data_IF_869947577870
#
_entry.id   IF_869947577870
#
_cell.length_a   1.000
_cell.length_b   1.000
_cell.length_c   1.000
_cell.angle_alpha   90.00
_cell.angle_beta   90.00
_cell.angle_gamma   90.00
#
_symmetry.space_group_name_H-M   'P 1'
#
loop_
_entity.id
_entity.type
_entity.pdbx_description
1 polymer ?
#
# COMPACT_ATOMS: atom_id res chain seq x y z
N UNK A 1 -10.79 5.15 23.03
CA UNK A 1 -11.75 6.00 23.23
C UNK A 1 -12.94 6.56 22.76
N UNK A 2 -13.73 7.35 22.45
CA UNK A 2 -14.51 8.34 21.39
C UNK A 2 -13.20 9.83 21.54
N UNK A 3 -12.96 10.14 22.96
CA UNK A 3 -12.26 11.05 23.06
C UNK A 3 -10.79 11.13 22.26
N UNK A 4 -10.35 10.07 22.19
CA UNK A 4 -9.11 9.80 21.17
C UNK A 4 -9.12 10.09 19.70
N UNK A 5 -10.51 10.02 19.41
CA UNK A 5 -10.84 10.03 18.00
C UNK A 5 -11.16 11.58 17.46
N UNK A 6 -11.10 12.78 18.33
CA UNK A 6 -10.56 14.28 18.38
C UNK A 6 -9.69 14.42 18.27
N UNK A 7 -8.57 13.87 18.21
CA UNK A 7 -7.20 14.28 18.72
C UNK A 7 -6.59 13.31 17.85
N UNK A 8 -6.57 12.64 16.93
CA UNK A 8 -5.97 12.74 15.37
C UNK A 8 -5.24 13.84 14.44
N UNK A 9 -4.12 13.87 15.05
CA UNK A 9 -3.75 15.19 13.92
C UNK A 9 -4.03 14.75 12.61
N UNK A 10 -4.39 16.03 11.96
CA UNK A 10 -4.18 16.01 9.95
C UNK A 10 -2.71 15.27 9.86
N UNK A 11 -2.47 14.24 9.13
CA UNK A 11 -1.75 13.71 8.66
C UNK A 11 -0.78 14.66 7.39
N UNK A 12 -0.82 16.05 8.29
CA UNK A 12 -0.13 17.35 6.91
C UNK A 12 1.29 16.78 6.32
N UNK A 13 1.75 15.88 6.52
CA UNK A 13 3.33 15.58 5.95
C UNK A 13 3.20 14.87 4.79
N UNK A 14 2.19 13.51 5.17
CA UNK A 14 1.75 12.27 4.23
C UNK A 14 0.46 13.21 3.28
N UNK A 15 0.32 14.16 3.38
CA UNK A 15 -0.72 14.80 2.67
C UNK A 15 0.15 15.88 1.27
N UNK A 16 0.80 16.70 1.77
CA UNK A 16 2.29 16.64 1.61
C UNK A 16 2.78 16.02 0.36
N UNK A 17 3.53 14.89 1.27
CA UNK A 17 4.41 13.78 0.19
C UNK A 17 3.45 13.26 -1.02
N UNK A 18 2.18 12.89 -1.02
CA UNK A 18 0.90 12.49 -1.87
C UNK A 18 0.81 13.72 -2.86
N UNK A 19 0.86 15.20 -2.55
CA UNK A 19 0.39 16.55 -3.28
C UNK A 19 1.78 16.94 -4.00
N UNK A 20 2.53 16.13 -3.71
CA UNK A 20 3.87 16.10 -4.73
C UNK A 20 3.88 15.51 -5.48
N UNK A 21 3.06 14.62 -5.53
CA UNK A 21 2.80 13.59 -7.22
C UNK A 21 1.78 13.87 -7.80
N UNK A 22 2.04 13.28 -8.77
CA UNK A 22 1.24 12.99 -10.18
C UNK A 22 0.17 11.87 -9.47
N UNK A 23 -0.62 12.23 -8.59
CA UNK A 23 -1.24 11.07 -7.71
C UNK A 23 -2.42 10.71 -8.22
N UNK A 24 -3.12 11.83 -9.68
CA UNK A 24 -4.81 11.23 -10.05
C UNK A 24 -4.92 10.65 -10.43
N UNK A 25 -6.23 9.32 -10.25
CA UNK A 25 -6.41 8.49 -11.25
C UNK A 25 -5.18 7.53 -11.03
N UNK A 26 -4.77 7.17 -9.51
CA UNK A 26 -3.27 6.41 -9.49
C UNK A 26 -3.85 5.68 -8.17
N UNK A 27 -3.46 4.37 -8.24
CA UNK A 27 -3.23 3.13 -7.05
C UNK A 27 -2.44 3.25 -6.10
N UNK A 28 -2.61 3.60 -4.63
CA UNK A 28 -1.67 3.43 -3.78
C UNK A 28 -1.75 2.14 -3.16
N UNK A 29 -0.33 1.38 -3.12
CA UNK A 29 -0.38 0.62 -1.43
C UNK A 29 -0.20 1.13 -0.68
N UNK A 30 -0.35 1.61 0.11
CA UNK A 30 0.34 2.41 1.60
C UNK A 30 -0.38 2.17 2.98
N UNK A 31 0.45 2.08 4.31
CA UNK A 31 0.19 1.96 5.53
C UNK A 31 -0.64 3.15 6.34
N UNK A 32 -0.59 4.25 5.06
CA UNK A 32 -0.82 5.75 5.58
C UNK A 32 -2.78 5.65 5.63
N UNK A 33 -3.54 4.57 5.58
CA UNK A 33 -4.84 5.04 5.29
C UNK A 33 -5.90 6.34 5.95
N UNK A 34 -5.42 6.81 6.63
CA UNK A 34 -5.62 7.98 7.52
C UNK A 34 -5.56 9.66 6.53
N UNK A 35 -4.77 9.32 5.04
CA UNK A 35 -4.46 10.55 4.53
C UNK A 35 -6.05 10.41 3.45
N UNK A 36 -6.52 9.52 3.05
CA UNK A 36 -7.99 9.08 2.10
C UNK A 36 -9.16 9.92 2.95
N UNK A 37 -9.32 10.78 4.12
CA UNK A 37 -10.65 11.60 4.17
C UNK A 37 -10.26 12.89 3.65
N UNK A 38 -8.60 13.30 3.42
CA UNK A 38 -7.84 14.57 3.08
C UNK A 38 -7.48 14.87 1.34
N UNK A 39 -7.61 13.38 1.42
CA UNK A 39 -7.28 13.40 -0.43
C UNK A 39 -7.60 12.41 -1.32
N UNK A 40 -8.25 12.72 -2.44
CA UNK A 40 -9.18 11.77 -2.65
C UNK A 40 -7.93 10.60 -3.51
N UNK A 41 -7.81 9.41 -3.16
CA UNK A 41 -6.32 8.86 -3.59
C UNK A 41 -7.15 7.23 -3.98
N UNK A 42 -6.80 6.64 -4.62
CA UNK A 42 -7.14 5.33 -5.09
C UNK A 42 -6.24 4.29 -4.07
N UNK A 43 -6.85 3.63 -2.75
CA UNK A 43 -6.11 2.29 -2.20
C UNK A 43 -6.44 1.19 -3.30
N UNK A 44 -5.20 0.36 -3.37
CA UNK A 44 -5.23 -1.17 -4.26
C UNK A 44 -5.79 -1.89 -2.53
N UNK A 45 -5.88 -1.88 -1.47
CA UNK A 45 -6.64 -2.31 -0.44
C UNK A 45 -6.59 -1.19 0.66
N UNK A 46 -7.81 -1.77 1.50
CA UNK A 46 -7.75 -0.73 2.79
C UNK A 46 -7.55 -1.82 4.27
N UNK A 47 -6.38 -1.47 4.65
CA UNK A 47 -5.98 -2.04 5.68
C UNK A 47 -6.77 -2.72 6.15
N UNK A 48 -8.39 -1.99 6.59
CA UNK A 48 -9.24 -2.31 7.63
C UNK A 48 -10.43 -3.21 6.62
N UNK A 49 -11.04 -4.55 6.49
CA UNK A 49 -11.62 -5.13 5.63
C UNK A 49 -13.47 -4.31 5.64
N UNK A 50 -13.62 -3.54 6.63
CA UNK A 50 -15.05 -3.23 6.75
C UNK A 50 -14.96 -1.83 6.71
N UNK A 51 -13.71 -0.99 5.83
CA UNK A 51 -13.92 0.08 5.45
C UNK A 51 -13.91 -0.45 3.82
N UNK A 52 -14.01 -1.73 3.40
CA UNK A 52 -14.00 -1.95 1.77
C UNK A 52 -15.99 -2.32 1.61
N UNK A 53 -15.84 -2.31 -0.03
CA UNK A 53 -17.06 -2.41 -0.85
C UNK A 53 -17.50 -4.02 -0.83
N UNK A 54 -18.46 -5.02 -0.14
CA UNK A 54 -18.48 -6.42 -0.56
C UNK A 54 -17.37 -6.66 -1.79
N UNK A 55 -18.01 -5.86 -2.98
CA UNK A 55 -18.20 -6.54 -4.06
C UNK A 55 -16.52 -5.94 -4.44
N UNK A 56 -15.71 -5.61 -3.78
CA UNK A 56 -14.12 -5.33 -4.27
C UNK A 56 -13.11 -6.38 -4.05
N UNK A 57 -13.54 -7.48 -4.10
CA UNK A 57 -12.50 -8.68 -4.11
C UNK A 57 -11.45 -8.68 -3.12
N UNK A 58 -12.28 -8.37 -2.01
CA UNK A 58 -10.68 -8.13 -0.78
C UNK A 58 -9.70 -9.68 -0.36
N UNK A 59 -10.81 -10.13 -0.12
CA UNK A 59 -9.26 -11.21 -0.12
C UNK A 59 -9.26 -11.91 -1.47
N UNK A 60 -9.35 -11.80 -2.47
CA UNK A 60 -8.57 -12.21 -3.65
C UNK A 60 -7.19 -10.91 -4.00
N UNK A 61 -7.51 -9.72 -3.53
CA UNK A 61 -6.35 -8.36 -3.44
C UNK A 61 -5.79 -8.74 -2.04
N UNK A 62 -5.97 -9.62 -0.91
CA UNK A 62 -5.15 -10.41 0.34
C UNK A 62 -4.44 -11.18 -0.59
N UNK A 63 -4.44 -12.20 -1.28
CA UNK A 63 -4.26 -13.19 -2.17
C UNK A 63 -3.15 -12.93 -3.09
N UNK A 64 -3.31 -12.04 -3.33
CA UNK A 64 -2.43 -11.51 -4.59
C UNK A 64 -1.38 -10.57 -3.69
N UNK A 65 -1.50 -9.37 -2.69
CA UNK A 65 -0.32 -8.95 -1.76
C UNK A 65 0.91 -10.51 -1.84
N UNK A 66 -0.15 -11.51 -0.65
CA UNK A 66 0.78 -12.75 -0.85
C UNK A 66 1.46 -13.52 -2.16
N UNK A 67 0.44 -13.73 -2.97
CA UNK A 67 1.67 -14.21 -4.25
C UNK A 67 2.77 -12.99 -4.60
N UNK A 68 2.59 -11.82 -4.36
CA UNK A 68 3.72 -10.79 -4.87
C UNK A 68 4.74 -10.94 -3.13
N UNK A 69 4.71 -10.92 -2.12
CA UNK A 69 5.62 -11.72 -1.18
C UNK A 69 6.29 -12.66 -1.09
N UNK A 70 5.53 -13.53 -2.50
CA UNK A 70 6.04 -15.12 -2.23
C UNK A 70 7.47 -14.86 -4.09
N UNK A 71 6.95 -13.76 -4.36
CA UNK A 71 8.10 -13.59 -5.69
C UNK A 71 9.61 -13.99 -5.71
N UNK A 72 10.04 -14.75 -6.48
CA UNK A 72 11.31 -15.30 -6.69
C UNK A 72 12.15 -14.38 -6.53
N UNK A 73 12.44 -12.81 -7.09
CA UNK A 73 13.07 -12.03 -7.92
C UNK A 73 12.35 -10.59 -7.86
N UNK A 74 12.98 -9.59 -8.39
CA UNK A 74 12.38 -8.01 -8.58
C UNK A 74 11.78 -8.27 -10.02
N UNK A 75 11.90 -8.86 -11.04
CA UNK A 75 11.27 -9.25 -12.17
C UNK A 75 10.05 -9.65 -11.96
N UNK A 76 10.14 -10.91 -11.35
CA UNK A 76 8.45 -11.37 -11.51
C UNK A 76 7.90 -10.81 -10.53
N UNK A 77 8.50 -10.10 -9.37
CA UNK A 77 7.80 -9.08 -8.44
C UNK A 77 6.81 -8.01 -9.03
N UNK A 78 7.90 -7.69 -9.83
CA UNK A 78 6.89 -6.39 -10.91
C UNK A 78 6.25 -6.92 -12.43
N UNK A 79 6.08 -8.12 -12.99
CA UNK A 79 5.75 -8.49 -13.98
C UNK A 79 4.07 -8.66 -13.14
N UNK A 80 3.93 -9.62 -11.97
CA UNK A 80 2.75 -9.79 -11.45
C UNK A 80 2.05 -8.54 -11.08
N UNK A 81 2.63 -7.09 -10.82
CA UNK A 81 2.04 -5.91 -10.41
C UNK A 81 1.42 -5.46 -12.03
N UNK A 82 2.37 -5.33 -12.93
CA UNK A 82 2.28 -4.63 -14.32
C UNK A 82 0.80 -5.35 -14.78
N UNK A 83 0.74 -7.10 -14.67
CA UNK A 83 -0.31 -8.23 -15.03
C UNK A 83 -1.48 -8.03 -14.30
N UNK A 84 -1.41 -7.22 -13.10
CA UNK A 84 -2.27 -7.25 -11.80
C UNK A 84 -3.87 -7.49 -12.16
N UNK A 85 -4.71 -8.54 -12.14
CA UNK A 85 -6.23 -8.46 -13.04
C UNK A 85 -7.37 -7.34 -12.77
N UNK A 86 -6.77 -6.54 -11.12
CA UNK A 86 -7.13 -5.79 -10.51
C UNK A 86 -7.03 -4.57 -11.08
N UNK A 87 -5.85 -3.54 -10.14
CA UNK A 87 -5.56 -2.45 -10.84
C UNK A 87 -4.05 -2.57 -10.51
N UNK A 88 -3.35 -1.77 -11.48
CA UNK A 88 -1.74 -2.12 -11.18
C UNK A 88 -1.62 -0.95 -9.99
N UNK A 89 -0.74 -1.43 -9.03
CA UNK A 89 -0.18 -0.39 -7.86
C UNK A 89 0.72 0.91 -8.53
N UNK A 90 0.22 1.40 -8.55
CA UNK A 90 1.41 3.02 -8.92
C UNK A 90 2.16 3.47 -8.07
N UNK A 91 1.86 3.71 -7.05
CA UNK A 91 2.64 4.23 -5.38
C UNK A 91 2.63 3.03 -4.86
N UNK A 92 3.53 2.98 -4.22
CA UNK A 92 4.19 1.87 -3.05
C UNK A 92 4.52 2.79 -1.86
N UNK A 93 3.66 3.32 -0.44
CA UNK A 93 3.92 4.38 -0.25
C UNK A 93 3.85 3.40 1.67
N UNK A 94 4.79 2.47 1.41
CA UNK A 94 4.96 2.07 3.15
C UNK A 94 6.00 2.11 3.55
N UNK A 95 5.96 1.85 4.96
CA UNK A 95 6.88 2.40 6.14
C UNK A 95 7.92 1.39 5.69
N UNK A 96 9.03 1.89 6.33
CA UNK A 96 9.83 1.58 6.23
C UNK A 96 10.18 0.86 7.61
N UNK A 97 10.01 -0.78 8.39
CA UNK A 97 10.23 -0.70 9.16
C UNK A 97 11.19 -1.58 9.66
N UNK A 98 11.96 -2.06 8.49
CA UNK A 98 13.24 -2.85 8.73
C UNK A 98 14.30 -2.41 7.73
N UNK A 99 15.60 -2.47 7.75
CA UNK A 99 16.52 -2.41 6.78
C UNK A 99 16.72 -2.81 5.29
N UNK A 100 15.70 -4.16 5.27
CA UNK A 100 16.04 -5.20 4.54
C UNK A 100 14.44 -5.21 3.44
N UNK A 101 13.34 -5.01 4.39
CA UNK A 101 12.28 -5.41 3.78
C UNK A 101 11.21 -4.21 4.01
N UNK A 102 10.42 -3.42 3.66
CA UNK A 102 8.53 -2.79 3.31
C UNK A 102 8.36 -3.85 4.03
N UNK A 103 7.14 -3.47 4.78
CA UNK A 103 5.94 -4.05 5.32
C UNK A 103 4.20 -3.31 5.17
N UNK A 104 3.39 -4.19 4.88
CA UNK A 104 2.08 -3.54 4.83
C UNK A 104 1.29 -5.01 5.53
N UNK A 105 0.25 -3.96 6.45
CA UNK A 105 -0.32 -4.53 6.95
C UNK A 105 -1.98 -4.63 6.61
N UNK A 106 -2.50 -5.76 6.50
CA UNK A 106 -4.45 -5.99 5.91
C UNK A 106 -4.96 -6.72 7.33
N UNK A 107 -6.06 -6.33 7.39
CA UNK A 107 -6.90 -7.57 8.34
C UNK A 107 -7.17 -8.51 7.43
N UNK A 108 -7.40 -9.90 7.62
CA UNK A 108 -8.00 -10.67 7.00
C UNK A 108 -9.59 -11.23 7.68
N UNK A 109 -10.50 -12.02 6.95
CA UNK A 109 -11.43 -12.15 7.25
C UNK A 109 -11.06 -13.71 8.38
N UNK A 110 -11.90 -13.66 9.14
CA UNK A 110 -11.91 -14.49 9.92
C UNK A 110 -12.94 -15.13 10.95
N UNK A 111 -14.36 -14.72 10.18
CA UNK A 111 -15.54 -14.51 10.96
C UNK A 111 -15.75 -16.00 11.32
N UNK A 112 -16.63 -16.63 13.04
CA UNK A 112 -17.30 -15.54 13.63
C UNK A 112 -16.24 -14.44 14.44
N UNK A 113 -14.70 -14.88 14.14
CA UNK A 113 -14.05 -14.07 15.45
C UNK A 113 -13.25 -12.58 14.93
N UNK A 114 -12.53 -12.28 15.55
CA UNK A 114 -11.99 -11.00 15.69
C UNK A 114 -11.31 -11.27 13.93
N UNK A 115 -11.01 -10.16 13.23
CA UNK A 115 -10.01 -10.09 11.84
C UNK A 115 -9.05 -10.29 12.40
N UNK A 116 -8.49 -11.26 12.21
CA UNK A 116 -6.65 -11.72 11.94
C UNK A 116 -5.86 -10.31 11.25
N UNK A 117 -4.66 -9.94 11.42
CA UNK A 117 -3.75 -9.12 10.72
C UNK A 117 -3.20 -9.54 10.32
N UNK A 118 -3.12 -9.79 8.46
CA UNK A 118 -1.47 -10.42 8.43
C UNK A 118 -0.34 -9.43 7.66
N UNK A 119 0.74 -9.76 7.76
CA UNK A 119 1.83 -8.41 7.61
C UNK A 119 2.63 -9.36 6.21
N UNK A 120 2.63 -8.06 5.22
CA UNK A 120 3.54 -8.61 3.68
C UNK A 120 4.97 -8.11 4.07
N UNK A 121 5.86 -9.03 3.88
CA UNK A 121 7.22 -8.49 3.19
C UNK A 121 7.53 -8.30 1.90
N UNK A 122 8.35 -7.29 1.31
CA UNK A 122 8.47 -6.70 -0.05
C UNK A 122 10.33 -6.61 0.55
N UNK A 123 10.89 -7.50 -0.17
CA UNK A 123 12.47 -7.57 -0.42
C UNK A 123 12.88 -5.64 -0.55
N UNK A 124 13.81 -5.33 -0.28
CA UNK A 124 13.77 -3.58 -1.08
C UNK A 124 14.42 -3.91 -2.02
N UNK A 125 15.17 -4.78 -1.96
CA UNK A 125 16.19 -4.49 -3.13
C UNK A 125 15.14 -4.73 -4.61
N UNK A 126 14.05 -5.14 -4.51
CA UNK A 126 13.04 -5.58 -5.63
C UNK A 126 12.68 -4.32 -6.18
N UNK A 127 12.85 -2.74 -5.14
CA UNK A 127 12.25 -1.47 -5.52
C UNK A 127 13.71 -0.88 -6.37
N UNK A 128 15.03 -1.63 -6.16
CA UNK A 128 16.41 -0.91 -6.63
C UNK A 128 16.41 -0.75 -8.06
N UNK A 129 15.56 -1.49 -9.39
CA UNK A 129 15.88 -1.59 -10.45
C UNK A 129 14.92 -0.71 -10.83
N UNK A 130 15.74 0.47 -11.69
CA UNK A 130 15.37 1.60 -12.10
C UNK A 130 14.82 1.62 -13.08
N UNK A 131 14.23 0.76 -13.84
CA UNK A 131 13.73 0.22 -14.95
C UNK A 131 12.35 -0.17 -14.68
N UNK A 132 12.01 -0.29 -13.20
CA UNK A 132 10.50 -1.65 -12.52
C UNK A 132 9.94 -0.22 -12.05
N UNK A 133 10.93 0.62 -10.96
CA UNK A 133 10.77 1.24 -9.66
C UNK A 133 11.42 2.60 -9.79
N UNK A 134 11.03 3.78 -9.95
CA UNK A 134 11.50 4.89 -9.50
C UNK A 134 11.32 5.31 -8.00
N UNK A 135 12.16 5.48 -7.54
CA UNK A 135 12.43 5.85 -6.10
C UNK A 135 12.67 7.55 -5.88
N UNK A 136 11.16 7.47 -5.15
CA UNK A 136 10.79 9.51 -4.88
C UNK A 136 10.76 9.61 -3.41
N UNK A 137 12.32 10.62 -3.25
CA UNK A 137 12.02 10.69 -2.24
C UNK A 137 11.52 12.49 -1.61
N UNK A 138 10.66 12.53 -0.49
CA UNK A 138 9.59 13.84 -0.17
C UNK A 138 10.17 13.89 0.88
N UNK A 139 10.77 15.00 1.60
CA UNK A 139 10.72 15.40 3.02
C UNK A 139 11.22 14.19 3.85
N UNK A 140 12.19 13.15 3.62
CA UNK A 140 12.62 11.81 3.98
C UNK A 140 11.58 11.10 3.95
N UNK A 141 10.71 11.35 2.87
CA UNK A 141 9.59 9.92 3.13
C UNK A 141 10.11 9.58 1.67
N UNK A 142 10.53 8.41 1.42
CA UNK A 142 10.56 7.26 0.69
C UNK A 142 9.25 6.75 0.10
N UNK A 143 8.84 7.30 -0.92
CA UNK A 143 7.81 6.24 -2.40
C UNK A 143 8.23 5.62 -3.53
N UNK A 144 7.88 4.50 -4.03
CA UNK A 144 7.90 3.95 -4.94
C UNK A 144 7.20 4.21 -5.98
N UNK A 145 7.21 4.70 -7.23
CA UNK A 145 6.67 4.69 -8.53
C UNK A 145 6.41 3.50 -9.42
N UNK A 146 5.73 3.18 -9.67
CA UNK A 146 6.07 1.43 -10.67
C UNK A 146 6.10 1.98 -11.99
N UNK A 147 7.19 1.49 -12.54
CA UNK A 147 7.15 2.30 -14.35
C UNK A 147 6.50 1.38 -15.01
N UNK A 148 5.75 2.11 -16.19
CA UNK A 148 4.22 1.16 -16.92
C UNK A 148 4.79 1.70 -18.17
#
# INVERSE_FOLDING_TARGET
AYHDILRQEIPIEQINSIKALDYKNKVFLTTHPEVVPYLPIYLFLSPKIHFTHPNALYMERVAFLEDLENSYDAEEFYLKIINCKFDIINFFYIDDHNTTHLSYIAEVHNYPESPLTQKFYYPKNYFNNQSYFLSININGTIIYETVI
#
